data_IF_031849864086
#
_entry.id   IF_031849864086
#
_cell.length_a   1.000
_cell.length_b   1.000
_cell.length_c   1.000
_cell.angle_alpha   90.00
_cell.angle_beta   90.00
_cell.angle_gamma   90.00
#
_symmetry.space_group_name_H-M   'P 1'
#
loop_
_entity.id
_entity.type
_entity.pdbx_description
1 polymer ?
#
# COMPACT_ATOMS: atom_id res chain seq x y z
N UNK A 1 12.81 57.34 19.51
CA UNK A 1 14.01 57.86 18.68
C UNK A 1 14.24 56.48 18.66
N UNK A 2 14.85 56.00 17.06
CA UNK A 2 14.73 55.89 15.64
C UNK A 2 14.64 54.81 15.48
N UNK A 3 13.75 53.57 14.76
CA UNK A 3 13.05 54.57 13.47
C UNK A 3 13.84 53.97 12.38
N UNK A 4 14.01 52.80 11.81
CA UNK A 4 14.71 52.17 11.17
C UNK A 4 13.77 51.11 9.83
N UNK A 5 12.61 51.45 9.61
CA UNK A 5 12.46 51.41 8.08
C UNK A 5 13.26 50.36 7.20
N UNK A 6 12.19 49.37 7.10
CA UNK A 6 11.83 48.79 5.74
C UNK A 6 11.62 48.90 4.55
N UNK A 7 12.31 48.72 3.15
CA UNK A 7 11.71 48.87 2.00
C UNK A 7 11.56 47.91 1.44
N UNK A 8 10.53 48.38 1.01
CA UNK A 8 9.54 48.07 0.46
C UNK A 8 9.88 48.30 -1.64
N UNK A 9 9.67 47.19 -2.27
CA UNK A 9 10.06 47.46 -3.82
C UNK A 9 8.15 48.44 -4.42
N UNK A 10 8.54 48.62 -5.20
CA UNK A 10 7.36 49.53 -6.04
C UNK A 10 6.64 49.04 -7.00
N UNK A 11 4.73 49.03 -7.34
CA UNK A 11 4.21 48.99 -7.78
C UNK A 11 4.22 50.15 -8.82
N UNK A 12 3.93 49.32 -10.41
CA UNK A 12 3.01 50.29 -11.77
C UNK A 12 3.97 50.49 -13.06
N UNK A 13 3.32 50.54 -14.08
CA UNK A 13 3.23 50.90 -15.21
C UNK A 13 3.96 50.12 -16.13
N UNK A 14 3.65 49.22 -17.03
CA UNK A 14 2.62 49.62 -18.74
C UNK A 14 3.50 50.77 -19.72
N UNK A 15 4.27 50.18 -20.43
CA UNK A 15 4.47 51.08 -21.60
C UNK A 15 5.14 50.11 -22.89
N UNK A 16 4.47 49.53 -23.57
CA UNK A 16 3.77 49.53 -25.01
C UNK A 16 5.25 50.16 -26.00
N UNK A 17 4.97 49.87 -27.41
CA UNK A 17 5.61 50.15 -28.13
C UNK A 17 6.67 49.11 -28.46
N UNK A 18 6.65 48.46 -29.97
CA UNK A 18 6.71 48.98 -31.47
C UNK A 18 6.68 47.75 -32.38
N UNK A 19 5.56 47.94 -33.16
CA UNK A 19 5.28 46.96 -34.02
C UNK A 19 6.50 47.30 -35.60
N UNK A 20 6.70 46.28 -35.45
CA UNK A 20 7.30 45.96 -37.22
C UNK A 20 6.07 44.98 -37.87
N UNK A 21 5.30 45.44 -38.60
CA UNK A 21 4.79 45.33 -39.74
C UNK A 21 5.83 44.41 -40.71
N UNK A 22 5.05 43.57 -41.65
CA UNK A 22 6.06 42.89 -42.71
C UNK A 22 4.46 43.07 -43.67
N UNK A 23 4.58 43.47 -44.46
CA UNK A 23 3.19 43.56 -45.66
C UNK A 23 3.62 42.55 -46.52
N UNK A 24 2.38 41.68 -46.91
CA UNK A 24 2.22 40.84 -47.54
C UNK A 24 2.81 40.78 -49.19
N UNK A 25 3.46 39.62 -49.95
CA UNK A 25 3.93 39.66 -51.41
C UNK A 25 3.95 37.47 -51.37
N UNK A 26 3.11 37.33 -52.59
CA UNK A 26 2.35 37.27 -53.80
C UNK A 26 1.78 35.70 -53.33
N UNK A 27 0.79 35.10 -53.62
CA UNK A 27 0.96 33.71 -53.64
C UNK A 27 1.21 33.08 -55.09
N UNK A 28 1.62 31.84 -55.01
CA UNK A 28 2.12 31.08 -56.48
C UNK A 28 0.44 31.01 -56.88
N UNK A 29 0.73 30.73 -58.14
CA UNK A 29 -0.29 30.24 -58.97
C UNK A 29 -0.38 28.87 -58.97
N UNK A 30 -1.68 28.71 -59.22
CA UNK A 30 -2.02 26.71 -59.68
C UNK A 30 -1.22 26.17 -60.53
N UNK A 31 -0.35 25.36 -59.63
CA UNK A 31 0.10 24.44 -61.17
C UNK A 31 0.25 23.11 -60.46
N UNK A 32 -0.19 22.30 -61.18
CA UNK A 32 0.00 20.96 -60.71
C UNK A 32 0.88 20.05 -60.66
N UNK A 33 1.28 19.77 -59.91
CA UNK A 33 3.20 19.03 -59.64
C UNK A 33 2.50 18.02 -58.99
N UNK A 34 3.45 16.41 -58.86
CA UNK A 34 3.02 15.68 -58.38
C UNK A 34 3.35 15.71 -56.52
N UNK A 35 2.59 14.81 -56.13
CA UNK A 35 2.27 14.95 -54.72
C UNK A 35 3.89 14.51 -54.03
N UNK A 36 4.14 15.58 -52.98
CA UNK A 36 5.45 14.72 -51.99
C UNK A 36 5.38 13.67 -51.05
N UNK A 37 6.05 12.81 -51.09
CA UNK A 37 5.60 11.46 -49.95
C UNK A 37 5.57 11.61 -48.65
N UNK A 38 5.42 13.12 -48.09
CA UNK A 38 6.04 13.25 -46.94
C UNK A 38 4.91 13.95 -46.19
N UNK A 39 3.42 14.21 -47.00
CA UNK A 39 2.48 14.52 -46.15
C UNK A 39 0.56 13.53 -45.90
N UNK A 40 1.10 12.28 -46.39
CA UNK A 40 0.65 11.15 -45.96
C UNK A 40 0.51 10.86 -44.23
N UNK A 41 2.20 10.66 -44.00
CA UNK A 41 2.55 10.03 -42.80
C UNK A 41 2.30 10.94 -41.36
N UNK A 42 2.03 12.12 -41.99
CA UNK A 42 2.13 12.86 -40.38
C UNK A 42 0.10 12.93 -40.43
N UNK A 43 -0.61 12.91 -41.65
CA UNK A 43 -1.79 12.59 -40.93
C UNK A 43 -1.81 11.25 -40.75
N UNK A 44 -1.42 10.00 -40.85
CA UNK A 44 -1.85 8.85 -40.06
C UNK A 44 -1.25 9.31 -38.59
N UNK A 45 0.09 9.55 -38.46
CA UNK A 45 0.61 9.47 -36.84
C UNK A 45 -0.73 10.83 -36.20
N UNK A 46 -0.84 11.58 -36.67
CA UNK A 46 -2.06 12.32 -35.87
C UNK A 46 -3.29 11.30 -35.44
N UNK A 47 -4.19 10.92 -36.66
CA UNK A 47 -4.97 9.99 -36.42
C UNK A 47 -4.80 8.84 -35.74
N UNK A 48 -3.76 8.34 -34.97
CA UNK A 48 -2.86 6.64 -34.24
C UNK A 48 -2.75 7.83 -32.79
N UNK A 49 -2.00 8.82 -32.99
CA UNK A 49 -2.10 9.32 -31.67
C UNK A 49 -3.58 9.96 -31.32
N UNK A 50 -4.63 10.69 -31.97
CA UNK A 50 -5.58 10.90 -31.52
C UNK A 50 -6.50 9.59 -31.11
N UNK A 51 -6.15 8.70 -31.42
CA UNK A 51 -6.71 7.61 -31.05
C UNK A 51 -6.09 6.92 -29.68
N UNK A 52 -4.89 6.62 -29.82
CA UNK A 52 -4.07 6.57 -28.16
C UNK A 52 -4.59 7.52 -27.12
N UNK A 53 -5.03 8.65 -27.44
CA UNK A 53 -5.22 9.60 -26.40
C UNK A 53 -7.07 9.53 -26.21
N UNK A 54 -7.81 9.14 -26.86
CA UNK A 54 -8.92 8.66 -26.82
C UNK A 54 -9.23 7.41 -25.92
N UNK A 55 -8.43 6.33 -26.54
CA UNK A 55 -8.17 5.12 -25.81
C UNK A 55 -7.93 5.26 -24.17
N UNK A 56 -7.88 6.43 -24.12
CA UNK A 56 -7.44 6.87 -22.39
C UNK A 56 -5.32 6.17 -22.23
N UNK A 57 -4.72 6.03 -22.62
CA UNK A 57 -3.38 5.32 -22.63
C UNK A 57 -2.39 6.42 -22.02
N UNK A 58 -2.61 7.94 -22.06
CA UNK A 58 -1.85 8.34 -21.20
C UNK A 58 -2.42 8.26 -19.84
N UNK A 59 -3.53 8.10 -19.23
CA UNK A 59 -3.72 8.00 -17.88
C UNK A 59 -3.23 6.53 -17.54
N UNK A 60 -3.52 5.93 -17.99
CA UNK A 60 -3.10 4.87 -17.79
C UNK A 60 -1.21 4.41 -17.68
N UNK A 61 -0.68 4.82 -18.73
CA UNK A 61 0.96 4.97 -18.63
C UNK A 61 1.53 6.08 -17.07
N UNK A 62 0.67 7.36 -17.28
CA UNK A 62 0.85 7.58 -15.41
C UNK A 62 0.65 6.97 -14.61
N UNK A 63 -0.41 6.26 -14.54
CA UNK A 63 -0.99 5.34 -13.36
C UNK A 63 0.28 4.09 -13.22
N UNK A 64 0.83 3.61 -14.40
CA UNK A 64 1.58 2.58 -14.18
C UNK A 64 2.83 3.28 -13.83
N UNK A 65 3.18 4.38 -14.55
CA UNK A 65 4.76 5.18 -13.91
C UNK A 65 4.55 5.37 -12.25
N UNK A 66 3.49 5.95 -11.77
CA UNK A 66 3.44 6.14 -10.66
C UNK A 66 3.28 5.12 -9.56
N UNK A 67 2.59 3.83 -9.91
CA UNK A 67 3.11 2.40 -9.05
C UNK A 67 4.34 2.17 -8.78
N UNK A 68 5.33 2.45 -10.28
CA UNK A 68 6.45 2.49 -10.28
C UNK A 68 7.31 3.08 -9.17
N UNK A 69 6.90 4.47 -8.77
CA UNK A 69 7.00 5.45 -8.04
C UNK A 69 6.95 5.13 -6.72
N UNK A 70 5.89 4.37 -6.35
CA UNK A 70 5.29 3.92 -5.20
C UNK A 70 5.89 2.76 -4.21
N UNK A 71 5.95 2.27 -5.46
CA UNK A 71 6.38 0.35 -5.35
C UNK A 71 7.89 0.13 -5.24
N UNK A 72 8.55 1.07 -6.10
CA UNK A 72 10.11 1.15 -6.07
C UNK A 72 10.73 -0.32 -6.20
N UNK A 73 9.97 -1.18 -7.54
CA UNK A 73 10.06 -2.13 -8.05
C UNK A 73 12.11 -2.69 -7.70
N UNK A 74 12.39 -3.59 -8.03
CA UNK A 74 13.55 -3.58 -8.39
C UNK A 74 14.48 -4.25 -9.52
N UNK A 75 13.03 -4.38 -10.61
CA UNK A 75 13.15 -4.72 -12.11
C UNK A 75 11.81 -3.68 -12.21
N UNK A 76 11.97 -2.97 -12.30
CA UNK A 76 10.93 -1.68 -13.31
C UNK A 76 10.40 -2.19 -14.40
N UNK A 77 11.17 -2.93 -15.27
CA UNK A 77 10.15 -3.31 -16.61
C UNK A 77 9.72 -4.46 -16.51
N UNK A 78 10.06 -5.73 -16.07
CA UNK A 78 9.45 -6.60 -15.41
C UNK A 78 7.86 -6.70 -14.76
N UNK A 79 8.43 -5.35 -13.89
CA UNK A 79 6.87 -5.19 -12.89
C UNK A 79 5.79 -3.83 -13.98
N UNK A 80 6.21 -3.22 -14.69
CA UNK A 80 5.10 -2.87 -16.05
C UNK A 80 4.84 -3.81 -16.75
N UNK A 81 5.41 -5.21 -17.35
CA UNK A 81 4.70 -5.82 -17.64
C UNK A 81 3.70 -6.71 -16.99
N UNK A 82 4.15 -7.09 -15.42
CA UNK A 82 3.43 -7.56 -14.84
C UNK A 82 1.91 -6.88 -14.84
N UNK A 83 2.24 -5.15 -14.83
CA UNK A 83 1.06 -4.53 -14.18
C UNK A 83 0.22 -4.57 -15.24
N UNK A 84 0.09 -4.37 -16.52
CA UNK A 84 -0.23 -4.45 -17.78
C UNK A 84 -1.04 -5.53 -18.08
N UNK A 85 -0.41 -6.49 -18.04
CA UNK A 85 -1.08 -7.70 -18.07
C UNK A 85 -2.03 -8.38 -17.17
N UNK A 86 -1.82 -8.20 -15.76
CA UNK A 86 -3.17 -7.89 -14.83
C UNK A 86 -4.07 -6.50 -14.80
N UNK A 87 -3.65 -5.51 -15.94
CA UNK A 87 -4.62 -4.64 -16.33
C UNK A 87 -6.04 -5.05 -16.61
N UNK A 88 -5.49 -5.58 -18.03
CA UNK A 88 -6.35 -6.30 -19.09
C UNK A 88 -7.45 -6.88 -18.43
N UNK A 89 -8.72 -6.93 -18.38
CA UNK A 89 -9.76 -7.50 -18.22
C UNK A 89 -9.56 -8.72 -19.22
N UNK A 90 -9.73 -10.05 -18.84
CA UNK A 90 -9.05 -11.44 -19.72
C UNK A 90 -9.35 -11.36 -20.77
N UNK A 91 -8.47 -11.92 -21.82
CA UNK A 91 -8.34 -12.66 -23.26
C UNK A 91 -8.26 -13.62 -22.97
N UNK A 92 -9.24 -14.68 -23.32
CA UNK A 92 -9.00 -15.99 -23.57
C UNK A 92 -9.86 -16.78 -24.41
N UNK A 93 -9.82 -15.65 -25.44
CA UNK A 93 -10.52 -16.97 -26.88
C UNK A 93 -11.71 -16.36 -27.20
N UNK A 94 -12.15 -15.51 -28.34
CA UNK A 94 -13.07 -15.22 -29.15
C UNK A 94 -14.90 -15.61 -28.41
N UNK A 95 -15.67 -14.37 -28.44
CA UNK A 95 -16.66 -14.29 -28.79
C UNK A 95 -17.24 -13.04 -28.62
N UNK A 96 -17.52 -11.72 -29.12
CA UNK A 96 -18.70 -11.45 -29.54
C UNK A 96 -18.76 -10.17 -28.78
N UNK A 97 -19.17 -9.12 -29.49
CA UNK A 97 -18.96 -7.74 -28.97
C UNK A 97 -20.56 -7.66 -27.56
N UNK A 98 -20.17 -7.95 -26.65
CA UNK A 98 -21.48 -8.21 -25.18
C UNK A 98 -20.56 -7.42 -23.94
N UNK A 99 -21.10 -6.11 -23.92
CA UNK A 99 -20.74 -5.35 -22.63
C UNK A 99 -19.52 -6.54 -21.84
N UNK A 100 -18.30 -5.83 -21.77
CA UNK A 100 -17.54 -6.53 -20.71
C UNK A 100 -17.94 -6.53 -19.46
N UNK A 101 -18.39 -7.99 -19.24
CA UNK A 101 -18.85 -8.89 -17.75
C UNK A 101 -17.73 -8.45 -17.07
N UNK A 102 -18.24 -7.60 -16.10
CA UNK A 102 -18.03 -7.19 -14.32
C UNK A 102 -16.36 -8.77 -13.83
N UNK A 103 -15.57 -8.59 -13.88
CA UNK A 103 -14.60 -9.77 -13.12
C UNK A 103 -15.40 -10.59 -12.04
N UNK A 104 -15.62 -11.88 -12.29
CA UNK A 104 -16.49 -12.90 -11.57
C UNK A 104 -15.51 -12.51 -9.77
N UNK A 105 -16.34 -12.58 -8.68
CA UNK A 105 -15.88 -12.65 -7.63
C UNK A 105 -14.33 -12.61 -7.44
N UNK A 106 -13.85 -14.23 -7.66
CA UNK A 106 -12.82 -14.35 -7.43
C UNK A 106 -11.60 -13.76 -8.23
N UNK A 107 -11.63 -13.68 -10.24
CA UNK A 107 -10.88 -12.76 -9.95
C UNK A 107 -10.53 -11.26 -8.87
N UNK A 108 -11.59 -10.55 -9.40
CA UNK A 108 -12.20 -9.30 -8.27
C UNK A 108 -10.64 -9.09 -7.33
N UNK A 109 -11.07 -10.52 -6.39
CA UNK A 109 -10.12 -10.99 -5.39
C UNK A 109 -8.81 -11.33 -5.50
N UNK A 110 -8.16 -11.73 -6.33
CA UNK A 110 -7.12 -11.96 -6.98
C UNK A 110 -6.48 -10.64 -6.92
N UNK A 111 -6.77 -9.47 -7.75
CA UNK A 111 -6.89 -8.55 -8.05
C UNK A 111 -6.36 -7.43 -6.90
N UNK A 112 -7.68 -7.43 -6.01
CA UNK A 112 -7.52 -6.40 -5.10
C UNK A 112 -6.55 -7.05 -4.06
N UNK A 113 -6.24 -8.53 -3.81
CA UNK A 113 -4.59 -8.95 -3.08
C UNK A 113 -3.68 -8.20 -3.35
N UNK A 114 -3.26 -8.68 -4.79
CA UNK A 114 -2.51 -7.80 -5.71
C UNK A 114 -2.21 -6.59 -5.59
N UNK A 115 -3.15 -5.55 -5.56
CA UNK A 115 -3.42 -4.00 -5.32
C UNK A 115 -2.55 -3.47 -3.78
N UNK A 116 -2.95 -4.53 -2.48
CA UNK A 116 -2.78 -3.92 -1.31
C UNK A 116 -1.10 -4.69 -1.58
N UNK A 117 -0.83 -5.72 -2.12
CA UNK A 117 0.50 -6.08 -1.97
C UNK A 117 1.73 -5.11 -2.54
N UNK A 118 1.40 -4.12 -3.71
CA UNK A 118 2.15 -3.31 -4.55
C UNK A 118 3.21 -2.42 -3.62
N UNK A 119 2.92 -2.08 -2.78
CA UNK A 119 3.55 -1.30 -1.47
C UNK A 119 3.30 -1.54 -0.60
N UNK A 120 4.74 -1.31 0.41
CA UNK A 120 5.10 -1.34 1.56
C UNK A 120 3.97 -0.87 3.09
N UNK A 121 3.53 -1.44 3.22
CA UNK A 121 2.19 -0.66 4.21
C UNK A 121 3.17 0.47 5.22
N UNK A 122 4.31 0.49 5.76
CA UNK A 122 4.84 2.50 6.14
C UNK A 122 4.62 2.98 4.82
N UNK A 123 4.43 3.02 3.74
CA UNK A 123 4.45 4.14 3.00
C UNK A 123 2.96 4.33 2.63
N UNK A 124 2.75 5.48 3.74
CA UNK A 124 1.17 5.48 3.94
C UNK A 124 0.53 5.70 2.66
N UNK A 125 0.94 6.65 1.62
CA UNK A 125 0.46 7.38 0.40
C UNK A 125 -0.34 6.24 -0.44
N UNK A 126 1.19 5.83 -0.84
CA UNK A 126 1.27 4.76 -1.74
C UNK A 126 0.05 3.66 -1.24
N UNK A 127 0.36 3.07 -0.20
CA UNK A 127 -1.00 1.68 0.59
C UNK A 127 -1.78 2.20 0.42
N UNK A 128 -2.50 3.40 1.24
CA UNK A 128 -3.63 4.29 0.96
C UNK A 128 -4.35 4.37 -0.31
N UNK A 129 -3.58 4.54 -1.57
CA UNK A 129 -4.08 4.84 -2.85
C UNK A 129 -4.05 3.40 -3.33
N UNK A 130 -3.24 2.21 -3.36
CA UNK A 130 -3.43 0.79 -3.62
C UNK A 130 -4.71 0.24 -3.12
N UNK A 131 -4.88 0.34 -1.19
CA UNK A 131 -6.00 -0.06 -0.77
C UNK A 131 -7.60 0.39 -1.19
N UNK A 132 -7.49 1.92 -1.72
CA UNK A 132 -8.49 2.42 -2.48
C UNK A 132 -8.80 1.84 -4.00
N UNK A 133 -7.48 1.47 -4.90
CA UNK A 133 -7.79 0.65 -6.09
C UNK A 133 -8.45 -1.21 -5.98
N UNK A 134 -7.98 -1.28 -4.17
CA UNK A 134 -8.50 -2.77 -4.36
C UNK A 134 -9.92 -2.88 -3.58
N UNK A 135 -10.75 -1.77 -3.22
CA UNK A 135 -11.76 -1.28 -2.44
C UNK A 135 -12.76 -1.44 -4.02
N UNK A 136 -12.67 -0.39 -4.56
CA UNK A 136 -13.27 -0.40 -6.04
C UNK A 136 -13.38 -1.58 -6.48
N UNK A 137 -11.78 -2.24 -6.84
CA UNK A 137 -12.22 -3.67 -7.18
C UNK A 137 -13.23 -4.45 -7.10
N UNK A 138 -13.53 -4.35 -5.57
CA UNK A 138 -14.53 -5.43 -4.62
C UNK A 138 -15.81 -5.14 -4.42
N UNK A 139 -15.57 -2.99 -4.88
CA UNK A 139 -17.22 -2.94 -4.73
C UNK A 139 -17.78 -2.82 -6.02
N UNK A 140 -17.30 -2.86 -7.26
CA UNK A 140 -17.74 -2.65 -8.72
C UNK A 140 -18.85 -3.74 -9.22
N UNK A 141 -19.48 -4.82 -7.83
CA UNK A 141 -20.19 -6.05 -8.67
C UNK A 141 -21.66 -6.22 -8.26
N UNK A 142 -22.27 -4.76 -8.19
CA UNK A 142 -23.03 -4.53 -8.14
C UNK A 142 -24.12 -3.01 -8.58
N UNK A 143 -24.85 -3.19 -9.70
CA UNK A 143 -25.80 -1.98 -9.78
C UNK A 143 -26.77 -1.56 -9.47
N UNK A 144 -26.72 -1.80 -7.80
CA UNK A 144 -27.68 -1.53 -7.11
C UNK A 144 -27.58 -1.69 -5.55
N UNK A 145 -26.07 -1.94 -5.33
CA UNK A 145 -25.75 -2.17 -3.92
C UNK A 145 -25.07 -0.95 -2.96
N UNK A 146 -25.47 -0.68 -1.77
CA UNK A 146 -25.28 -0.09 -0.28
C UNK A 146 -23.44 0.57 -0.84
N UNK A 147 -23.38 1.30 -0.82
CA UNK A 147 -21.91 2.08 -1.49
C UNK A 147 -20.86 1.24 -0.36
N UNK A 148 -20.11 -0.03 -0.51
CA UNK A 148 -19.01 -0.67 0.58
C UNK A 148 -18.53 -1.99 -0.37
N UNK A 149 -17.71 -2.44 -0.04
CA UNK A 149 -17.72 -3.59 -0.22
C UNK A 149 -18.30 -4.77 0.75
N UNK A 150 -18.55 -5.71 0.32
CA UNK A 150 -19.52 -7.24 0.84
C UNK A 150 -18.50 -7.81 0.92
N UNK A 151 -19.17 -7.77 2.67
CA UNK A 151 -18.39 -8.58 4.10
C UNK A 151 -17.71 -9.68 3.55
N UNK A 152 -18.35 -10.47 3.01
CA UNK A 152 -17.70 -11.60 2.32
C UNK A 152 -16.59 -11.92 1.93
N UNK A 153 -16.62 -11.04 0.59
CA UNK A 153 -15.24 -10.32 -0.06
C UNK A 153 -14.06 -9.78 0.71
N UNK A 154 -14.42 -8.84 1.66
CA UNK A 154 -13.66 -8.36 2.37
C UNK A 154 -13.05 -9.65 3.67
N UNK A 155 -13.63 -9.97 4.21
CA UNK A 155 -13.59 -10.90 5.40
C UNK A 155 -12.17 -12.01 4.28
N UNK A 156 -13.19 -12.31 3.24
CA UNK A 156 -11.96 -13.30 2.23
C UNK A 156 -10.72 -12.94 1.64
N UNK A 157 -10.32 -11.66 1.66
CA UNK A 157 -9.45 -11.06 1.50
C UNK A 157 -8.49 -10.62 1.97
N UNK A 158 -9.18 -10.35 3.92
CA UNK A 158 -7.91 -10.56 5.15
C UNK A 158 -7.87 -11.93 5.26
N UNK A 159 -8.56 -12.69 5.03
CA UNK A 159 -8.06 -14.41 4.70
C UNK A 159 -6.81 -14.60 4.07
N UNK A 160 -6.90 -13.92 3.02
CA UNK A 160 -6.16 -14.72 2.04
C UNK A 160 -4.60 -13.72 1.98
N UNK A 161 -4.34 -12.75 2.82
CA UNK A 161 -3.46 -11.67 3.30
C UNK A 161 -2.52 -12.68 4.16
N UNK A 162 -2.81 -12.83 5.35
CA UNK A 162 -2.54 -13.45 6.02
C UNK A 162 -1.97 -15.22 6.11
N UNK A 163 -3.24 -16.00 5.48
CA UNK A 163 -2.28 -17.27 4.45
C UNK A 163 -1.35 -17.47 3.92
N UNK A 164 -1.36 -16.31 2.92
CA UNK A 164 0.04 -15.74 2.26
C UNK A 164 1.41 -15.42 2.47
N UNK A 165 0.86 -14.50 3.73
CA UNK A 165 1.93 -14.07 4.32
C UNK A 165 2.53 -15.13 5.62
N UNK A 166 2.04 -16.03 6.16
CA UNK A 166 2.53 -17.11 6.51
C UNK A 166 2.40 -17.20 8.44
N UNK A 167 1.13 -15.73 8.67
CA UNK A 167 1.21 -15.67 9.92
C UNK A 167 0.56 -17.06 10.73
N UNK A 168 0.79 -16.97 12.19
CA UNK A 168 0.45 -18.01 12.89
C UNK A 168 -1.30 -18.09 12.82
N UNK A 169 -1.66 -19.12 12.60
CA UNK A 169 -2.74 -19.44 12.21
C UNK A 169 -4.10 -18.95 13.42
N UNK A 170 -3.48 -19.29 15.15
CA UNK A 170 -4.36 -18.84 16.02
C UNK A 170 -4.32 -17.42 16.06
N UNK A 171 -3.30 -16.90 15.85
CA UNK A 171 -3.16 -14.68 15.67
C UNK A 171 -3.74 -14.50 15.23
N UNK A 172 -3.80 -15.26 13.39
CA UNK A 172 -4.59 -14.56 11.96
C UNK A 172 -5.92 -15.08 12.84
N UNK A 173 -6.24 -16.05 13.10
CA UNK A 173 -8.32 -16.22 13.49
C UNK A 173 -8.43 -15.19 14.84
N UNK A 174 -8.32 -15.04 15.95
CA UNK A 174 -8.08 -14.04 16.39
C UNK A 174 -8.24 -12.57 15.82
N UNK A 175 -6.93 -12.00 15.14
CA UNK A 175 -7.26 -11.33 14.53
C UNK A 175 -8.60 -10.70 13.45
N UNK A 176 -8.60 -11.83 12.86
CA UNK A 176 -10.11 -11.84 11.96
C UNK A 176 -10.95 -11.73 12.56
N UNK A 177 -11.50 -12.10 13.43
CA UNK A 177 -12.46 -12.11 14.99
C UNK A 177 -12.43 -11.00 15.21
N UNK A 178 -11.62 -10.03 15.62
CA UNK A 178 -11.41 -8.47 15.83
C UNK A 178 -12.21 -7.81 14.79
N UNK A 179 -11.63 -7.99 13.38
CA UNK A 179 -11.59 -6.96 12.40
C UNK A 179 -12.60 -7.30 11.43
N UNK A 180 -13.35 -8.46 11.87
CA UNK A 180 -15.00 -8.85 10.98
C UNK A 180 -15.82 -8.22 10.45
N UNK A 181 -16.40 -8.32 9.79
CA UNK A 181 -17.87 -7.48 9.19
C UNK A 181 -18.84 -9.07 9.10
N UNK A 182 -20.00 -8.74 9.09
CA UNK A 182 -21.29 -9.77 8.98
C UNK A 182 -20.84 -9.92 6.91
N UNK A 183 -21.29 -10.93 6.50
CA UNK A 183 -20.79 -10.84 5.22
C UNK A 183 -21.96 -10.37 4.42
N UNK A 184 -23.16 -10.15 4.72
CA UNK A 184 -23.85 -9.62 4.11
C UNK A 184 -23.64 -7.69 4.54
N UNK A 185 -23.07 -7.16 5.35
CA UNK A 185 -22.80 -5.78 5.51
C UNK A 185 -21.72 -5.12 4.45
N UNK A 186 -22.10 -3.48 3.76
CA UNK A 186 -21.54 -2.68 3.36
C UNK A 186 -20.08 -2.53 3.85
N UNK A 187 -19.12 -3.09 3.58
CA UNK A 187 -17.95 -2.66 4.69
C UNK A 187 -17.30 -1.16 4.33
N UNK A 188 -17.39 0.02 4.70
CA UNK A 188 -16.74 1.48 4.42
C UNK A 188 -15.56 1.75 4.25
N UNK A 189 -15.01 2.27 3.48
CA UNK A 189 -13.40 2.20 3.10
C UNK A 189 -12.26 2.26 4.35
N UNK A 190 -12.93 3.32 5.13
CA UNK A 190 -11.82 3.10 6.13
C UNK A 190 -11.86 2.14 7.49
N UNK A 191 -13.23 1.14 7.28
CA UNK A 191 -12.83 0.03 7.93
C UNK A 191 -12.18 -1.08 7.46
N UNK A 192 -12.44 -1.31 6.04
CA UNK A 192 -11.67 -2.15 4.91
C UNK A 192 -10.03 -1.62 5.24
N UNK A 193 -9.83 -0.53 5.18
CA UNK A 193 -8.39 -0.08 5.05
C UNK A 193 -7.76 -0.74 6.39
N UNK A 194 -8.66 -0.04 7.67
CA UNK A 194 -8.30 -0.76 8.83
C UNK A 194 -7.47 -1.88 8.97
N UNK A 195 -8.55 -2.74 8.33
CA UNK A 195 -8.51 -4.55 8.70
C UNK A 195 -7.25 -4.94 7.31
N UNK A 196 -7.71 -4.16 6.42
CA UNK A 196 -6.07 -4.79 5.41
C UNK A 196 -4.56 -4.14 6.07
N UNK A 197 -4.67 -3.02 6.71
CA UNK A 197 -3.48 -2.44 7.51
C UNK A 197 -3.72 -3.48 8.88
N UNK A 198 -3.99 -3.44 9.56
CA UNK A 198 -3.67 -4.54 11.03
C UNK A 198 -3.24 -6.11 10.50
N UNK A 199 -3.85 -6.21 9.19
CA UNK A 199 -3.20 -7.74 8.68
C UNK A 199 -1.58 -8.12 8.00
N UNK A 200 -1.76 -7.01 7.90
CA UNK A 200 0.05 -6.65 7.45
C UNK A 200 1.42 -6.36 8.43
N UNK A 201 0.26 -5.30 9.00
CA UNK A 201 1.09 -5.34 10.38
C UNK A 201 1.75 -6.34 11.81
N UNK A 202 0.60 -7.61 11.52
CA UNK A 202 0.88 -8.55 12.29
C UNK A 202 1.64 -9.24 11.64
N UNK A 203 1.62 -8.80 10.33
CA UNK A 203 2.43 -10.21 9.54
C UNK A 203 4.24 -9.60 10.26
N UNK A 204 4.27 -8.21 9.79
CA UNK A 204 5.64 -8.29 9.68
C UNK A 204 6.22 -8.15 11.23
N UNK A 205 5.27 -7.85 12.31
CA UNK A 205 5.38 -8.16 13.69
C UNK A 205 5.59 -9.57 13.90
N UNK A 206 4.92 -10.43 13.41
CA UNK A 206 5.30 -11.43 13.67
C UNK A 206 7.02 -12.18 13.13
N UNK A 207 6.79 -11.63 11.49
CA UNK A 207 8.37 -11.29 11.33
C UNK A 207 9.49 -11.12 12.23
N UNK A 208 9.69 -9.81 12.74
CA UNK A 208 10.10 -9.36 13.53
C UNK A 208 10.29 -10.07 14.91
N UNK A 209 9.26 -10.61 15.24
CA UNK A 209 9.21 -11.41 16.89
C UNK A 209 10.07 -12.67 16.19
N UNK A 210 9.98 -12.87 15.16
CA UNK A 210 10.33 -14.60 14.96
C UNK A 210 11.89 -13.96 14.45
N UNK A 211 12.87 -13.01 13.75
CA UNK A 211 13.65 -12.65 13.90
C UNK A 211 14.80 -12.62 15.33
N UNK A 212 13.72 -11.77 16.27
CA UNK A 212 14.18 -12.08 17.63
C UNK A 212 14.12 -12.90 17.94
N UNK A 213 13.61 -14.19 18.45
CA UNK A 213 13.78 -15.53 18.62
C UNK A 213 14.84 -16.17 18.07
N UNK A 214 15.14 -16.01 16.43
CA UNK A 214 16.48 -16.45 16.23
C UNK A 214 17.36 -15.66 17.24
N UNK A 215 17.45 -14.53 17.16
CA UNK A 215 18.89 -14.34 17.93
C UNK A 215 19.09 -15.18 19.62
N UNK A 216 17.78 -15.41 20.56
CA UNK A 216 17.72 -15.70 21.38
C UNK A 216 17.95 -17.36 21.61
N UNK A 217 17.78 -18.20 20.53
CA UNK A 217 17.70 -19.77 20.57
C UNK A 217 19.46 -19.89 20.35
N UNK A 218 20.15 -19.12 20.30
CA UNK A 218 21.52 -19.50 19.31
C UNK A 218 21.69 -20.49 18.26
N UNK A 219 20.44 -21.17 17.65
CA UNK A 219 20.60 -22.14 17.04
C UNK A 219 20.19 -23.27 17.30
N UNK A 220 19.76 -23.34 18.94
CA UNK A 220 19.19 -24.57 19.52
C UNK A 220 17.82 -25.06 19.20
N UNK A 221 16.95 -24.39 18.68
CA UNK A 221 16.03 -24.51 18.95
C UNK A 221 14.65 -24.06 19.68
N UNK A 222 15.38 -23.64 21.12
CA UNK A 222 14.97 -23.08 21.90
C UNK A 222 15.64 -22.31 23.03
N UNK A 223 15.04 -21.29 23.60
CA UNK A 223 15.94 -20.30 24.50
C UNK A 223 15.35 -20.39 25.95
N UNK A 224 16.06 -19.88 26.56
CA UNK A 224 16.09 -19.66 28.01
C UNK A 224 14.54 -18.75 28.11
N UNK A 225 13.68 -19.48 28.89
CA UNK A 225 12.47 -19.27 29.32
C UNK A 225 12.07 -17.76 29.83
N UNK A 226 13.19 -17.51 30.99
CA UNK A 226 13.06 -16.13 31.69
C UNK A 226 13.60 -14.95 30.67
N UNK A 227 14.68 -15.28 30.00
CA UNK A 227 15.02 -14.56 28.55
C UNK A 227 13.97 -14.08 28.18
N UNK A 228 13.34 -15.14 27.53
CA UNK A 228 11.85 -15.02 26.62
C UNK A 228 11.18 -14.31 27.00
N UNK A 229 10.59 -14.63 28.18
CA UNK A 229 9.31 -13.41 29.21
C UNK A 229 9.82 -12.24 29.60
N UNK A 230 11.03 -12.11 29.85
CA UNK A 230 11.42 -10.59 29.72
C UNK A 230 11.11 -9.93 28.33
N UNK A 231 11.64 -10.43 27.30
CA UNK A 231 11.45 -10.18 26.21
C UNK A 231 10.00 -9.67 25.84
N UNK A 232 8.97 -10.55 25.84
CA UNK A 232 7.94 -10.71 25.68
C UNK A 232 7.41 -9.27 26.79
N UNK A 233 7.49 -9.66 27.92
CA UNK A 233 7.36 -8.03 28.78
C UNK A 233 7.92 -7.05 27.78
N UNK A 234 8.82 -6.83 27.79
CA UNK A 234 9.62 -5.82 26.89
C UNK A 234 8.25 -4.58 25.73
N UNK A 235 7.99 -6.21 25.24
CA UNK A 235 7.31 -5.58 23.99
C UNK A 235 5.68 -5.40 24.42
N UNK A 236 5.43 -6.06 25.38
CA UNK A 236 3.91 -5.74 25.96
C UNK A 236 4.37 -4.09 26.45
N UNK A 237 5.03 -3.63 27.10
CA UNK A 237 4.90 -2.57 27.68
C UNK A 237 5.31 -1.22 26.88
N UNK A 238 5.79 -1.63 25.54
CA UNK A 238 6.34 -0.74 24.32
C UNK A 238 4.54 -0.85 24.28
N UNK A 239 4.03 -1.93 23.69
CA UNK A 239 2.64 -1.77 23.01
C UNK A 239 1.48 -1.11 24.04
N UNK A 240 1.89 -1.05 24.94
CA UNK A 240 0.92 -0.61 26.10
C UNK A 240 0.94 0.82 26.52
N UNK A 241 1.93 1.66 25.76
CA UNK A 241 1.92 3.18 26.15
C UNK A 241 0.61 3.85 25.04
N UNK A 242 0.12 3.12 24.63
CA UNK A 242 -0.73 3.31 23.61
C UNK A 242 -2.51 3.81 23.76
N UNK A 243 -2.89 4.39 24.56
CA UNK A 243 -4.12 4.99 24.49
C UNK A 243 -4.26 6.50 23.78
N UNK A 244 -3.45 7.27 23.70
CA UNK A 244 -3.20 8.33 23.03
C UNK A 244 -2.34 8.71 22.09
N UNK A 245 -2.44 9.09 20.42
CA UNK A 245 -1.41 9.24 19.60
C UNK A 245 -0.46 10.67 19.58
N UNK A 246 0.36 10.35 20.89
CA UNK A 246 1.79 11.58 20.49
C UNK A 246 2.67 11.37 20.04
N UNK A 247 3.44 11.70 18.46
CA UNK A 247 4.96 11.22 18.18
C UNK A 247 5.90 10.69 19.43
N UNK A 248 5.93 11.23 20.41
CA UNK A 248 6.92 10.98 21.73
C UNK A 248 7.07 9.74 22.22
N UNK A 249 5.86 9.07 22.24
CA UNK A 249 5.44 7.93 22.78
C UNK A 249 5.86 6.46 22.08
N UNK A 250 6.18 6.81 20.60
CA UNK A 250 6.53 5.80 19.55
C UNK A 250 8.04 6.17 19.89
N UNK A 251 8.81 7.31 20.06
CA UNK A 251 10.00 7.11 20.54
C UNK A 251 10.28 6.44 21.95
N UNK A 252 9.49 6.27 22.94
CA UNK A 252 9.54 6.53 24.07
C UNK A 252 9.52 4.35 23.95
N UNK A 253 8.54 4.54 23.15
CA UNK A 253 8.43 2.73 23.49
C UNK A 253 9.87 2.10 22.06
N UNK A 254 10.45 3.03 21.41
CA UNK A 254 11.47 2.71 20.51
C UNK A 254 12.84 2.96 21.44
N UNK A 255 13.21 3.69 22.64
CA UNK A 255 13.76 3.69 23.40
C UNK A 255 13.81 2.32 24.57
N UNK A 256 12.51 1.72 24.83
CA UNK A 256 12.61 0.48 25.40
C UNK A 256 13.07 -0.63 24.95
N UNK A 257 12.36 -0.68 23.58
CA UNK A 257 12.90 -1.45 22.84
C UNK A 257 14.15 -1.31 22.18
N UNK A 258 14.99 -0.54 22.70
CA UNK A 258 16.53 -0.32 22.40
C UNK A 258 17.26 -1.55 22.69
N UNK A 259 18.76 -1.83 22.02
CA UNK A 259 19.58 -2.94 22.40
C UNK A 259 19.93 -2.51 23.88
N UNK A 260 20.25 -1.88 24.48
CA UNK A 260 20.81 -1.57 26.11
C UNK A 260 19.38 -1.17 26.92
N UNK A 261 18.18 -0.98 26.44
CA UNK A 261 17.00 -1.59 27.02
C UNK A 261 16.32 -2.65 27.47
N UNK A 262 16.54 -3.99 26.37
CA UNK A 262 16.60 -5.09 26.30
C UNK A 262 17.61 -5.81 27.05
N UNK A 263 19.12 -5.60 26.52
CA UNK A 263 19.73 -6.39 27.35
C UNK A 263 19.79 -6.22 28.56
N UNK A 264 19.52 -4.85 29.13
CA UNK A 264 19.16 -5.13 30.63
C UNK A 264 18.41 -5.31 31.64
N UNK A 265 17.13 -6.05 30.50
CA UNK A 265 16.20 -6.85 31.13
C UNK A 265 15.96 -7.98 30.82
N UNK A 266 17.11 -8.70 30.02
CA UNK A 266 17.93 -9.84 30.40
C UNK A 266 18.39 -10.36 30.80
N UNK A 267 19.33 -9.34 31.17
CA UNK A 267 20.27 -9.72 32.47
C UNK A 267 19.78 -9.67 33.91
N UNK A 268 19.00 -8.46 33.98
CA UNK A 268 18.24 -8.67 35.20
C UNK A 268 17.06 -10.56 35.43
N UNK A 269 17.06 -11.19 34.22
CA UNK A 269 16.07 -12.02 34.37
C UNK A 269 17.21 -13.44 34.06
N UNK A 270 17.96 -13.34 33.83
CA UNK A 270 19.41 -14.48 33.80
C UNK A 270 19.68 -14.34 35.64
N UNK A 271 19.79 -13.28 36.18
CA UNK A 271 19.88 -12.98 37.86
C UNK A 271 18.44 -13.57 38.81
N UNK A 272 17.72 -13.83 38.21
CA UNK A 272 16.68 -14.68 38.86
C UNK A 272 16.66 -15.71 39.31
N UNK A 273 17.23 -16.22 40.76
CA UNK A 273 17.07 -17.66 41.36
C UNK A 273 16.11 -18.21 40.73
N UNK A 274 15.22 -18.20 39.76
CA UNK A 274 14.10 -19.56 39.47
C UNK A 274 14.79 -20.26 38.69
N UNK A 275 14.30 -21.90 38.57
CA UNK A 275 14.68 -22.87 37.60
C UNK A 275 14.32 -22.81 36.28
N UNK A 276 15.01 -22.57 35.85
CA UNK A 276 14.97 -22.64 34.21
C UNK A 276 13.89 -23.20 33.04
N UNK A 277 12.84 -22.78 32.82
CA UNK A 277 12.37 -23.39 31.74
C UNK A 277 12.95 -22.98 30.56
N UNK A 278 12.42 -23.71 29.43
CA UNK A 278 12.65 -23.67 27.66
C UNK A 278 11.41 -22.95 27.23
N UNK A 279 11.44 -22.29 26.37
CA UNK A 279 10.44 -21.64 25.56
C UNK A 279 10.81 -21.98 24.09
N UNK A 280 9.74 -22.76 23.42
CA UNK A 280 10.41 -23.36 22.09
C UNK A 280 9.80 -21.39 20.95
N UNK A 281 10.20 -21.87 19.78
CA UNK A 281 9.86 -21.00 19.18
C UNK A 281 8.62 -20.40 18.52
N UNK A 282 7.65 -21.55 18.54
CA UNK A 282 6.24 -21.86 17.90
C UNK A 282 5.73 -21.27 19.54
N UNK A 283 6.04 -21.29 20.79
CA UNK A 283 5.10 -20.74 21.88
C UNK A 283 5.49 -19.55 21.93
N UNK A 284 7.14 -18.63 21.90
CA UNK A 284 7.40 -17.31 22.31
C UNK A 284 6.45 -16.70 20.89
N UNK A 285 6.25 -17.41 19.65
CA UNK A 285 5.58 -16.40 18.63
C UNK A 285 3.91 -16.31 18.99
N UNK A 286 3.56 -17.30 19.89
CA UNK A 286 2.18 -17.37 19.97
C UNK A 286 1.90 -16.82 21.07
N UNK A 287 2.77 -16.24 22.07
CA UNK A 287 2.70 -15.12 23.25
C UNK A 287 2.73 -14.02 22.63
N UNK A 288 3.93 -13.59 21.69
CA UNK A 288 4.42 -11.90 21.02
C UNK A 288 2.91 -11.90 20.27
N UNK A 289 2.52 -13.01 19.22
CA UNK A 289 1.00 -12.27 18.34
C UNK A 289 0.24 -11.86 19.25
N UNK A 290 0.06 -13.07 20.02
CA UNK A 290 -1.60 -12.78 20.89
C UNK A 290 -1.14 -10.81 21.55
N UNK A 291 0.05 -10.61 21.94
CA UNK A 291 -0.12 -9.02 22.46
C UNK A 291 -0.11 -8.18 21.71
N UNK A 292 -0.03 -8.41 20.10
CA UNK A 292 -0.07 -7.59 19.37
C UNK A 292 -1.96 -7.86 19.17
N UNK A 293 -2.81 -8.85 18.74
CA UNK A 293 -4.06 -8.97 18.25
C UNK A 293 -4.49 -8.26 20.03
N UNK A 294 -4.16 -8.65 21.20
CA UNK A 294 -4.84 -7.66 22.37
C UNK A 294 -4.88 -6.22 21.72
N UNK A 295 -3.95 -5.59 21.40
CA UNK A 295 -4.08 -4.14 21.28
C UNK A 295 -4.75 -3.82 19.80
N UNK A 296 -5.29 -5.17 18.98
CA UNK A 296 -6.31 -4.47 18.12
C UNK A 296 -7.77 -3.95 18.19
N UNK A 297 -8.09 -2.56 18.06
CA UNK A 297 -9.41 -2.30 18.42
C UNK A 297 -10.65 -3.25 17.30
N UNK A 298 -11.70 -3.83 17.90
CA UNK A 298 -12.86 -4.42 17.42
C UNK A 298 -13.15 -3.71 16.34
N UNK A 299 -13.64 -3.89 15.52
CA UNK A 299 -14.96 -3.18 14.06
C UNK A 299 -15.97 -3.58 15.20
N UNK A 300 -17.08 -2.39 15.65
CA UNK A 300 -18.47 -2.39 16.16
C UNK A 300 -19.10 -2.42 14.79
#
# INVERSE_FOLDING_TARGET
QDGRKRPSPPAAKMAAYEKRRAAPAPAPAAGSGPAEPGQAAAGELGSEAEFLLRAGVTAMVREALLKVLEARPEEPVSFLADYFERLVPGSPGAAGEAAAELPGPPQRLARALWYVRLAHHSHRTAFDSNAGAAYEVLGAGGRRRKAGVDGRLYSELLRRICQHGGAPAEAAAALLGRVRCRDHEAVPFDVFRYGVLTCFVLLEFAAKADALFGVLDGGSGTADGRVCQAVLRALEDALGIGHVALPGRYLEAGSRLGPDGLALAMDRALQERKLGSSMSREEFLKKATALFVAKVKPVE
#
